data_IF_057898311690
#
_entry.id   IF_057898311690
#
_cell.length_a   1.000
_cell.length_b   1.000
_cell.length_c   1.000
_cell.angle_alpha   90.00
_cell.angle_beta   90.00
_cell.angle_gamma   90.00
#
_symmetry.space_group_name_H-M   'P 1'
#
loop_
_entity.id
_entity.type
_entity.pdbx_description
1 polymer ?
#
# COMPACT_ATOMS: atom_id res chain seq x y z
N UNK A 1 1.61 -31.35 56.51
CA UNK A 1 1.44 -29.43 56.70
C UNK A 1 2.25 -29.34 55.40
N UNK A 2 1.82 -28.25 54.45
CA UNK A 2 1.47 -28.11 53.32
C UNK A 2 2.58 -26.80 53.37
N UNK A 3 4.22 -26.98 53.03
CA UNK A 3 5.25 -26.06 53.30
C UNK A 3 4.49 -24.78 52.41
N UNK A 4 5.62 -24.02 52.84
CA UNK A 4 5.02 -22.23 52.82
C UNK A 4 5.53 -22.16 51.34
N UNK A 5 6.35 -22.39 50.72
CA UNK A 5 6.57 -22.32 49.25
C UNK A 5 5.18 -22.96 48.39
N UNK A 6 4.46 -23.75 48.52
CA UNK A 6 3.11 -24.47 47.95
C UNK A 6 2.07 -23.49 48.07
N UNK A 7 2.27 -22.35 49.07
CA UNK A 7 1.11 -21.33 49.17
C UNK A 7 1.55 -19.99 48.49
N UNK A 8 2.58 -19.72 48.32
CA UNK A 8 3.03 -19.03 47.39
C UNK A 8 2.66 -19.17 45.70
N UNK A 9 3.05 -20.40 46.01
CA UNK A 9 3.14 -20.95 44.20
C UNK A 9 1.29 -20.54 44.06
N UNK A 10 0.38 -21.16 44.44
CA UNK A 10 -1.34 -21.05 44.09
C UNK A 10 -1.30 -19.81 44.00
N UNK A 11 -0.95 -18.52 44.41
CA UNK A 11 -1.20 -16.92 43.88
C UNK A 11 -0.03 -16.23 43.03
N UNK A 12 0.68 -17.02 42.66
CA UNK A 12 1.37 -15.97 41.42
C UNK A 12 1.53 -17.30 40.19
N UNK A 13 0.84 -18.21 40.22
CA UNK A 13 0.74 -19.01 39.17
C UNK A 13 -0.80 -18.10 38.01
N UNK A 14 -1.95 -17.68 39.61
CA UNK A 14 -3.10 -17.25 38.28
C UNK A 14 -2.43 -15.51 37.59
N UNK A 15 -1.35 -15.12 38.89
CA UNK A 15 -0.74 -13.41 38.08
C UNK A 15 -0.51 -13.54 37.28
N UNK A 16 0.78 -15.01 36.78
CA UNK A 16 1.96 -14.89 35.70
C UNK A 16 0.31 -14.97 34.48
N UNK A 17 -0.47 -15.94 34.88
CA UNK A 17 -1.26 -15.98 33.26
C UNK A 17 -2.18 -14.91 33.21
N UNK A 18 -2.36 -14.23 34.12
CA UNK A 18 -2.80 -12.25 33.69
C UNK A 18 -1.94 -11.57 33.38
N UNK A 19 -0.98 -11.64 33.97
CA UNK A 19 0.20 -10.68 33.22
C UNK A 19 0.20 -11.23 31.73
N UNK A 20 0.20 -12.19 31.29
CA UNK A 20 0.37 -12.84 29.91
C UNK A 20 -1.05 -12.62 28.81
N UNK A 21 -1.73 -12.77 29.43
CA UNK A 21 -3.22 -12.29 29.02
C UNK A 21 -3.05 -10.71 28.60
N UNK A 22 -2.80 -10.02 29.70
CA UNK A 22 -2.38 -8.68 29.12
C UNK A 22 -1.79 -8.12 28.70
N UNK A 23 -0.46 -8.92 27.97
CA UNK A 23 0.68 -8.40 27.22
C UNK A 23 -0.22 -7.34 26.52
N UNK A 24 -1.13 -7.86 25.33
CA UNK A 24 -1.52 -6.67 24.05
C UNK A 24 -1.74 -5.42 24.60
N UNK A 25 -2.65 -5.59 25.57
CA UNK A 25 -3.55 -4.39 26.20
C UNK A 25 -1.90 -3.27 26.77
N UNK A 26 -1.38 -3.95 27.55
CA UNK A 26 0.22 -3.15 27.71
C UNK A 26 0.57 -2.53 26.75
N UNK A 27 1.17 -3.10 25.48
CA UNK A 27 1.57 -2.74 24.69
C UNK A 27 0.30 -1.67 23.96
N UNK A 28 -0.69 -1.51 23.86
CA UNK A 28 -1.66 -0.51 23.66
C UNK A 28 -1.77 0.74 24.52
N UNK A 29 -1.33 0.58 25.96
CA UNK A 29 -0.90 1.86 26.61
C UNK A 29 -0.33 2.35 26.38
N UNK A 30 1.23 1.96 26.06
CA UNK A 30 2.76 2.91 25.14
C UNK A 30 2.12 3.71 24.48
N UNK A 31 2.15 5.32 24.44
CA UNK A 31 1.88 6.02 23.54
C UNK A 31 2.58 6.35 22.09
N UNK A 32 3.85 5.54 22.46
CA UNK A 32 4.48 5.43 20.95
C UNK A 32 4.25 4.62 19.87
N UNK A 33 3.93 3.08 20.67
CA UNK A 33 3.11 2.04 19.77
C UNK A 33 2.15 1.81 19.62
N UNK A 34 0.90 2.89 20.17
CA UNK A 34 -0.35 3.07 19.79
C UNK A 34 -0.75 3.25 18.49
N UNK A 35 0.65 4.23 18.19
CA UNK A 35 0.11 4.39 16.66
C UNK A 35 0.47 3.63 15.43
N UNK A 36 1.01 2.77 15.64
CA UNK A 36 1.65 2.19 14.93
C UNK A 36 0.56 1.04 15.10
N UNK A 37 0.14 0.21 16.18
CA UNK A 37 -0.76 -0.61 16.50
C UNK A 37 -2.11 -0.42 15.88
N UNK A 38 -2.70 1.05 15.53
CA UNK A 38 -3.80 0.90 15.72
C UNK A 38 -3.63 1.95 13.55
N UNK A 39 -3.10 1.97 12.97
CA UNK A 39 -2.66 2.18 11.71
C UNK A 39 -2.59 0.35 11.12
N UNK A 40 -1.80 -0.09 11.93
CA UNK A 40 -1.63 -1.28 11.59
C UNK A 40 -2.94 -2.32 11.31
N UNK A 41 -3.81 -1.92 12.62
CA UNK A 41 -5.13 -2.68 12.52
C UNK A 41 -5.67 -2.22 11.81
N UNK A 42 -6.00 -1.28 11.44
CA UNK A 42 -7.23 -0.66 10.37
C UNK A 42 -6.79 -1.11 9.17
N UNK A 43 -5.61 -1.75 8.77
CA UNK A 43 -4.80 -1.88 7.38
C UNK A 43 -6.08 -3.56 7.41
N UNK A 44 -6.09 -4.24 8.31
CA UNK A 44 -6.71 -5.27 8.04
C UNK A 44 -7.41 -5.36 9.66
N UNK A 45 -8.77 -4.42 9.18
CA UNK A 45 -9.85 -4.40 10.64
C UNK A 45 -10.76 -6.12 10.87
N UNK A 46 -11.19 -6.67 9.63
CA UNK A 46 -12.25 -7.38 9.70
C UNK A 46 -11.15 -8.84 10.62
N UNK A 47 -10.51 -8.99 10.15
CA UNK A 47 -9.33 -10.11 10.23
C UNK A 47 -8.52 -9.96 11.50
N UNK A 48 -8.25 -8.98 11.53
CA UNK A 48 -7.39 -8.86 13.57
C UNK A 48 -8.40 -8.19 14.37
N UNK A 49 -10.06 -8.05 14.00
CA UNK A 49 -10.95 -8.34 15.08
C UNK A 49 -11.61 -9.61 15.33
N UNK A 50 -11.29 -10.56 14.76
CA UNK A 50 -11.70 -11.81 14.62
C UNK A 50 -10.70 -12.61 15.34
N UNK A 51 -9.18 -12.35 15.11
CA UNK A 51 -8.27 -12.74 15.40
C UNK A 51 -8.40 -12.21 17.42
N UNK A 52 -8.24 -10.79 17.70
CA UNK A 52 -8.66 -10.38 18.91
C UNK A 52 -9.63 -10.91 19.47
N UNK A 53 -10.91 -11.51 19.11
CA UNK A 53 -11.84 -12.00 19.71
C UNK A 53 -11.35 -13.57 20.06
N UNK A 54 -11.23 -14.53 19.16
CA UNK A 54 -10.88 -15.83 19.59
C UNK A 54 -9.76 -15.45 20.57
N UNK A 55 -8.79 -14.60 20.67
CA UNK A 55 -7.72 -14.55 21.43
C UNK A 55 -8.20 -14.65 22.72
N UNK A 56 -8.89 -13.47 23.03
CA UNK A 56 -9.79 -12.86 24.25
C UNK A 56 -10.66 -13.87 25.03
N UNK A 57 -11.24 -15.08 23.99
CA UNK A 57 -12.24 -16.20 24.51
C UNK A 57 -11.03 -17.12 24.99
N UNK A 58 -10.13 -17.21 24.16
CA UNK A 58 -9.03 -18.76 24.82
C UNK A 58 -8.06 -18.34 26.13
N UNK A 59 -8.03 -16.57 26.20
CA UNK A 59 -7.18 -15.96 27.32
C UNK A 59 -8.38 -16.34 28.69
N UNK A 60 -9.31 -15.69 28.57
CA UNK A 60 -10.57 -16.24 29.60
C UNK A 60 -10.88 -17.78 29.80
N UNK A 61 -10.55 -17.92 29.16
CA UNK A 61 -10.74 -19.25 29.34
C UNK A 61 -9.86 -20.14 30.12
N UNK A 62 -8.28 -19.73 29.82
CA UNK A 62 -6.56 -20.48 30.13
C UNK A 62 -7.10 -19.70 31.70
N UNK A 63 -7.03 -18.47 32.01
CA UNK A 63 -7.03 -17.63 33.20
C UNK A 63 -7.98 -18.00 34.07
N UNK A 64 -9.51 -18.47 33.50
CA UNK A 64 -10.62 -18.89 34.39
C UNK A 64 -9.93 -20.32 35.29
N UNK A 65 -9.60 -21.23 34.07
CA UNK A 65 -9.18 -22.83 34.18
C UNK A 65 -7.98 -22.53 35.66
N UNK A 66 -7.18 -21.77 35.18
CA UNK A 66 -5.98 -21.54 36.77
C UNK A 66 -6.35 -20.87 37.85
N UNK A 67 -7.54 -20.07 38.03
CA UNK A 67 -8.10 -20.11 39.32
C UNK A 67 -9.28 -20.73 39.58
N UNK A 68 -9.78 -21.72 38.60
CA UNK A 68 -10.54 -22.69 39.47
C UNK A 68 -9.76 -23.72 40.10
N UNK A 69 -8.65 -23.95 39.78
CA UNK A 69 -7.56 -24.85 40.13
C UNK A 69 -7.00 -24.13 41.06
N UNK A 70 -6.52 -23.10 41.39
CA UNK A 70 -6.06 -22.59 42.34
C UNK A 70 -6.97 -22.45 43.70
N UNK A 71 -8.78 -21.89 43.05
CA UNK A 71 -9.26 -22.38 44.81
C UNK A 71 -9.53 -23.68 45.24
N UNK A 72 -9.73 -24.53 43.95
CA UNK A 72 -9.69 -25.58 44.32
C UNK A 72 -8.11 -26.36 45.28
N UNK A 73 -7.12 -26.28 44.91
CA UNK A 73 -5.84 -26.18 45.97
C UNK A 73 -6.12 -25.17 46.96
N UNK A 74 -6.64 -24.63 47.05
CA UNK A 74 -6.62 -23.55 48.31
C UNK A 74 -7.67 -24.11 49.29
N UNK A 75 -9.24 -24.14 49.00
CA UNK A 75 -9.84 -25.71 49.64
C UNK A 75 -9.49 -26.52 50.66
N UNK A 76 -8.66 -27.31 49.82
CA UNK A 76 -7.68 -28.51 49.88
C UNK A 76 -6.74 -28.60 51.20
N UNK A 77 -6.01 -27.51 50.78
CA UNK A 77 -5.03 -26.99 51.63
C UNK A 77 -5.12 -26.09 53.43
N UNK A 78 -6.47 -25.38 53.07
CA UNK A 78 -7.02 -25.10 54.53
C UNK A 78 -8.05 -25.58 55.03
N UNK A 79 -8.27 -27.42 54.82
CA UNK A 79 -8.86 -28.25 55.15
C UNK A 79 -10.44 -27.61 55.43
N UNK A 80 -11.34 -27.23 54.77
CA UNK A 80 -12.67 -26.44 55.00
C UNK A 80 -13.10 -27.33 54.09
N UNK A 81 -13.77 -28.41 55.01
CA UNK A 81 -14.75 -29.20 54.74
C UNK A 81 -16.55 -28.94 54.09
N UNK A 82 -16.46 -27.67 54.19
CA UNK A 82 -18.27 -27.05 54.07
C UNK A 82 -17.83 -26.32 52.45
N UNK A 83 -16.80 -25.97 51.92
CA UNK A 83 -16.92 -25.30 50.59
C UNK A 83 -16.74 -26.29 49.36
N UNK A 84 -17.50 -26.13 47.98
CA UNK A 84 -17.76 -27.12 47.36
C UNK A 84 -17.01 -26.62 46.09
N UNK A 85 -16.23 -27.07 45.36
CA UNK A 85 -15.86 -26.54 44.34
C UNK A 85 -15.57 -27.77 42.79
N UNK A 86 -15.94 -27.40 41.99
CA UNK A 86 -16.48 -27.96 40.79
C UNK A 86 -15.49 -29.25 40.26
N UNK A 87 -14.27 -28.91 40.76
CA UNK A 87 -13.31 -30.05 39.78
C UNK A 87 -12.89 -30.86 40.99
N UNK A 88 -13.22 -31.11 42.46
CA UNK A 88 -13.32 -31.80 43.32
C UNK A 88 -14.51 -32.62 44.30
N UNK A 89 -15.54 -32.11 43.53
CA UNK A 89 -16.83 -32.17 43.95
C UNK A 89 -17.08 -31.75 45.46
N UNK A 90 -17.15 -33.40 46.07
CA UNK A 90 -17.22 -32.84 47.46
C UNK A 90 -16.34 -33.89 48.05
N UNK A 91 -15.11 -34.16 47.21
CA UNK A 91 -13.48 -35.11 48.08
C UNK A 91 -13.15 -33.90 49.34
N UNK A 92 -13.59 -32.56 49.70
CA UNK A 92 -12.89 -31.77 50.89
C UNK A 92 -13.81 -32.41 51.91
N UNK A 93 -15.22 -33.03 51.84
CA UNK A 93 -15.97 -33.67 52.75
C UNK A 93 -15.15 -34.71 53.48
N UNK A 94 -14.64 -35.54 52.51
CA UNK A 94 -14.64 -37.12 52.85
C UNK A 94 -13.30 -36.92 53.74
N UNK A 95 -11.92 -36.09 53.38
CA UNK A 95 -10.74 -35.75 53.67
C UNK A 95 -10.86 -35.06 55.71
N UNK A 96 -12.27 -34.49 55.41
CA UNK A 96 -12.35 -33.54 56.61
C UNK A 96 -13.45 -33.99 57.43
N UNK A 97 -14.42 -34.39 56.87
CA UNK A 97 -15.46 -35.19 58.01
C UNK A 97 -15.22 -36.56 58.11
N UNK A 98 -15.51 -37.19 59.36
CA UNK A 98 -14.62 -38.66 59.70
C UNK A 98 -15.53 -39.60 59.19
N UNK A 99 -16.44 -39.74 58.00
CA UNK A 99 -17.62 -40.55 57.85
C UNK A 99 -18.09 -40.33 56.28
N UNK A 100 -17.46 -41.02 55.93
CA UNK A 100 -17.73 -41.96 54.26
C UNK A 100 -16.79 -43.23 54.03
N UNK A 101 -18.06 -44.56 53.90
CA UNK A 101 -17.45 -45.51 53.95
C UNK A 101 -16.82 -45.75 52.67
N UNK A 102 -16.84 -44.85 51.77
CA UNK A 102 -16.50 -44.90 50.42
C UNK A 102 -15.49 -44.44 49.59
N UNK A 103 -14.10 -43.82 50.22
CA UNK A 103 -13.07 -42.82 49.98
C UNK A 103 -12.53 -43.31 48.91
N UNK A 104 -12.23 -44.18 48.25
CA UNK A 104 -11.28 -44.69 47.16
C UNK A 104 -12.28 -44.45 45.92
N UNK A 105 -13.58 -44.54 46.19
CA UNK A 105 -14.53 -44.19 44.81
C UNK A 105 -14.52 -42.53 44.48
N UNK A 106 -14.63 -42.30 45.96
CA UNK A 106 -14.71 -40.21 45.85
C UNK A 106 -13.36 -39.83 45.01
N UNK A 107 -12.15 -40.42 45.71
CA UNK A 107 -10.75 -39.81 45.24
C UNK A 107 -11.02 -40.17 43.32
N UNK A 108 -11.17 -41.14 43.06
CA UNK A 108 -11.24 -41.49 41.73
C UNK A 108 -12.39 -40.39 40.98
N UNK A 109 -13.77 -40.72 41.51
CA UNK A 109 -14.19 -39.69 40.99
C UNK A 109 -14.15 -37.96 40.56
N UNK A 110 -13.27 -37.53 42.04
CA UNK A 110 -12.94 -36.70 41.68
C UNK A 110 -11.64 -36.26 40.66
N UNK A 111 -10.43 -36.98 40.35
CA UNK A 111 -9.53 -37.25 40.13
C UNK A 111 -10.16 -37.63 38.08
N UNK A 112 -10.86 -38.08 37.91
CA UNK A 112 -11.87 -38.31 36.54
C UNK A 112 -12.13 -36.87 36.08
N UNK A 113 -13.15 -36.30 37.57
CA UNK A 113 -13.57 -34.87 37.04
C UNK A 113 -12.64 -33.91 36.60
N UNK A 114 -11.40 -33.90 37.44
CA UNK A 114 -10.82 -32.96 37.60
C UNK A 114 -9.77 -33.56 35.70
N UNK A 115 -9.62 -34.66 35.16
CA UNK A 115 -9.26 -34.86 34.07
C UNK A 115 -10.26 -34.51 32.77
N UNK A 116 -11.34 -34.81 33.07
CA UNK A 116 -12.11 -34.22 31.99
C UNK A 116 -12.51 -32.92 31.73
N UNK A 117 -12.24 -32.15 33.04
CA UNK A 117 -12.46 -30.55 32.93
C UNK A 117 -10.94 -30.08 32.66
N UNK A 118 -9.76 -30.48 32.40
CA UNK A 118 -8.12 -29.96 32.02
C UNK A 118 -8.53 -30.70 30.47
N UNK A 119 -9.31 -31.83 29.92
CA UNK A 119 -9.21 -31.99 28.92
C UNK A 119 -10.42 -31.15 28.17
N UNK A 120 -11.19 -30.81 28.85
CA UNK A 120 -12.21 -30.12 27.72
C UNK A 120 -11.38 -28.66 27.56
N UNK A 121 -11.06 -28.11 29.11
CA UNK A 121 -10.50 -26.57 28.50
C UNK A 121 -9.36 -26.63 27.77
N UNK A 122 -9.06 -27.72 28.05
CA UNK A 122 -7.25 -27.55 27.15
C UNK A 122 -7.55 -27.50 25.72
N UNK A 123 -8.28 -28.33 25.18
CA UNK A 123 -9.13 -28.49 23.60
C UNK A 123 -9.45 -27.57 23.24
N UNK A 124 -10.06 -26.71 24.25
CA UNK A 124 -10.52 -25.05 23.56
C UNK A 124 -9.94 -24.09 23.78
N UNK A 125 -8.56 -24.37 24.67
CA UNK A 125 -7.35 -23.25 24.43
C UNK A 125 -6.88 -23.83 22.95
N UNK A 126 -6.77 -25.04 22.14
CA UNK A 126 -6.12 -25.46 21.64
C UNK A 126 -6.23 -24.90 20.55
N UNK A 127 -8.04 -25.15 20.02
CA UNK A 127 -8.80 -24.72 19.06
C UNK A 127 -9.09 -23.77 18.86
N UNK A 128 -8.64 -22.09 19.78
CA UNK A 128 -8.54 -21.28 20.22
C UNK A 128 -7.14 -20.79 19.56
N UNK A 129 -5.89 -21.33 19.75
CA UNK A 129 -4.76 -21.33 19.21
C UNK A 129 -4.62 -21.70 17.34
N UNK A 130 -5.75 -22.86 17.15
CA UNK A 130 -4.95 -23.08 15.50
C UNK A 130 -6.38 -22.45 14.22
N UNK A 131 -7.28 -22.08 15.60
CA UNK A 131 -7.93 -21.35 14.59
C UNK A 131 -7.55 -19.74 14.46
N UNK A 132 -6.92 -19.14 15.36
CA UNK A 132 -6.20 -17.91 15.34
C UNK A 132 -5.08 -17.84 14.29
N UNK A 133 -4.34 -18.78 14.29
CA UNK A 133 -3.14 -19.16 13.32
C UNK A 133 -3.95 -19.10 11.60
N UNK A 134 -5.17 -19.99 11.52
CA UNK A 134 -5.74 -20.32 10.50
C UNK A 134 -7.09 -18.91 10.14
N UNK A 135 -6.66 -17.71 10.87
CA UNK A 135 -7.55 -16.69 10.52
C UNK A 135 -6.33 -15.64 10.29
N UNK A 136 -5.07 -15.95 10.45
CA UNK A 136 -4.05 -15.14 9.90
C UNK A 136 -3.43 -15.89 8.84
N UNK A 137 -3.67 -16.94 8.25
CA UNK A 137 -3.51 -17.27 6.82
C UNK A 137 -4.25 -17.34 5.88
N UNK A 138 -6.16 -16.57 6.36
CA UNK A 138 -7.27 -16.53 5.39
C UNK A 138 -6.52 -15.17 5.22
N UNK A 139 -6.09 -14.31 6.01
CA UNK A 139 -6.19 -12.68 5.76
C UNK A 139 -4.46 -12.79 4.98
N UNK A 140 -3.74 -13.47 4.78
CA UNK A 140 -2.79 -13.81 3.48
C UNK A 140 -3.45 -14.21 2.40
N UNK A 141 -4.03 -15.01 2.40
CA UNK A 141 -5.16 -15.62 1.35
C UNK A 141 -5.95 -13.82 0.23
N UNK A 142 -6.40 -13.46 1.73
CA UNK A 142 -7.52 -12.03 1.21
C UNK A 142 -6.46 -11.05 0.40
N UNK A 143 -5.12 -11.16 1.43
CA UNK A 143 -4.26 -9.68 0.99
C UNK A 143 -3.69 -10.06 -0.51
N UNK A 144 -3.43 -11.56 -0.81
CA UNK A 144 -2.57 -11.92 -2.12
C UNK A 144 -3.96 -11.66 -3.17
N UNK A 145 -5.40 -12.17 -2.94
CA UNK A 145 -5.96 -11.87 -3.72
C UNK A 145 -6.57 -10.51 -4.00
N UNK A 146 -6.66 -9.55 -3.08
CA UNK A 146 -6.29 -8.24 -3.42
C UNK A 146 -4.98 -7.50 -4.90
N UNK A 147 -3.78 -8.08 -3.62
CA UNK A 147 -2.49 -7.66 -4.63
C UNK A 147 -3.01 -8.23 -5.99
N UNK A 148 -3.49 -9.74 -6.59
CA UNK A 148 -3.55 -10.01 -7.64
C UNK A 148 -4.71 -8.82 -8.49
N UNK A 149 -6.08 -8.46 -7.86
CA UNK A 149 -7.20 -7.98 -8.50
C UNK A 149 -6.89 -6.49 -8.72
N UNK A 150 -5.94 -5.93 -7.84
CA UNK A 150 -5.25 -4.63 -8.07
C UNK A 150 -4.43 -4.79 -9.68
N UNK A 151 -3.20 -5.63 -9.47
CA UNK A 151 -2.46 -6.00 -10.95
C UNK A 151 -3.16 -6.01 -11.68
N UNK A 152 -4.52 -7.02 -12.05
CA UNK A 152 -4.97 -6.97 -13.34
C UNK A 152 -5.65 -5.77 -14.00
N UNK A 153 -6.28 -5.00 -12.92
CA UNK A 153 -6.97 -3.67 -13.36
C UNK A 153 -5.68 -2.64 -13.97
N UNK A 154 -4.26 -3.22 -13.20
CA UNK A 154 -3.34 -1.77 -13.76
C UNK A 154 -3.04 -2.36 -15.08
N UNK A 155 -3.19 -3.88 -15.44
CA UNK A 155 -2.36 -4.43 -16.89
C UNK A 155 -4.24 -3.65 -17.95
N UNK A 156 -4.93 -3.62 -17.53
CA UNK A 156 -6.12 -2.82 -18.42
C UNK A 156 -6.16 -1.59 -18.85
N UNK A 157 -5.41 -1.10 -17.76
CA UNK A 157 -5.19 0.54 -17.92
C UNK A 157 -3.92 0.66 -18.81
N UNK A 158 -2.89 0.16 -18.80
CA UNK A 158 -1.91 0.30 -19.55
C UNK A 158 -1.57 0.39 -20.56
N UNK A 159 -2.76 0.04 -21.38
CA UNK A 159 -3.28 -0.35 -22.42
C UNK A 159 -3.97 1.04 -23.60
N UNK A 160 -4.72 1.51 -22.34
CA UNK A 160 -5.67 3.48 -23.31
C UNK A 160 -4.31 4.90 -23.18
N UNK A 161 -2.99 4.70 -22.67
CA UNK A 161 -2.42 5.80 -22.62
C UNK A 161 -1.88 6.43 -23.73
N UNK A 162 -2.16 7.32 -24.53
CA UNK A 162 -1.17 7.65 -25.66
C UNK A 162 -1.91 8.63 -26.08
N UNK A 163 -1.34 10.14 -25.35
CA UNK A 163 -1.39 11.31 -26.33
C UNK A 163 -1.09 12.66 -25.04
N UNK A 164 -0.39 13.40 -25.43
CA UNK A 164 0.98 14.19 -24.59
C UNK A 164 0.28 15.68 -24.13
N UNK A 165 0.78 16.12 -23.19
CA UNK A 165 1.37 17.71 -23.10
C UNK A 165 2.30 17.44 -21.40
N UNK A 166 2.84 18.40 -21.20
CA UNK A 166 4.08 18.66 -19.96
C UNK A 166 3.21 18.24 -18.91
N UNK A 167 1.98 18.82 -18.41
CA UNK A 167 1.21 18.66 -17.46
C UNK A 167 0.64 17.32 -17.11
N UNK A 168 0.84 16.45 -18.02
CA UNK A 168 0.35 14.55 -18.06
C UNK A 168 1.33 14.05 -17.35
N UNK A 169 2.45 14.50 -17.94
CA UNK A 169 3.91 13.64 -16.83
C UNK A 169 3.35 13.73 -15.36
N UNK A 170 3.45 14.66 -14.68
CA UNK A 170 2.66 14.97 -13.18
C UNK A 170 1.71 13.64 -13.34
N UNK A 171 0.79 14.35 -14.26
CA UNK A 171 -0.15 13.06 -13.48
C UNK A 171 -0.42 11.47 -14.45
N UNK A 172 0.32 11.51 -14.86
CA UNK A 172 1.00 9.79 -15.41
C UNK A 172 1.83 9.32 -14.20
N UNK A 173 2.78 10.29 -13.45
CA UNK A 173 3.21 9.69 -12.44
C UNK A 173 2.34 9.43 -11.44
N UNK A 174 1.46 10.35 -10.70
CA UNK A 174 0.14 10.21 -10.03
C UNK A 174 -0.09 9.13 -10.16
N UNK A 175 -0.88 8.77 -11.47
CA UNK A 175 -1.22 6.88 -11.86
C UNK A 175 -0.44 5.65 -11.58
N UNK A 176 0.68 6.09 -12.26
CA UNK A 176 1.67 5.28 -11.68
C UNK A 176 1.55 5.36 -9.71
N UNK A 177 1.74 6.09 -9.07
CA UNK A 177 2.28 5.77 -7.77
C UNK A 177 0.78 5.03 -6.80
N UNK A 178 -0.31 5.95 -7.17
CA UNK A 178 -1.86 5.21 -7.29
C UNK A 178 -1.86 3.74 -7.71
N UNK A 179 -1.21 3.48 -8.87
CA UNK A 179 -1.70 2.07 -9.54
C UNK A 179 -0.58 1.25 -8.70
N UNK A 180 0.48 1.42 -8.68
CA UNK A 180 1.22 0.92 -7.67
C UNK A 180 1.26 0.46 -5.81
N UNK A 181 0.05 1.53 -5.18
CA UNK A 181 -0.46 1.58 -3.91
C UNK A 181 -1.04 0.85 -3.44
N UNK A 182 -2.28 0.18 -4.52
CA UNK A 182 -3.06 -0.67 -4.59
C UNK A 182 -2.56 -1.88 -3.94
N UNK A 183 -1.53 -2.87 -4.83
CA UNK A 183 -1.31 -4.12 -4.72
C UNK A 183 0.02 -4.23 -3.43
N UNK A 184 0.17 -2.61 -3.09
CA UNK A 184 1.35 -2.34 -2.15
C UNK A 184 0.33 -2.38 -0.65
N UNK A 185 -1.09 -2.10 -0.21
CA UNK A 185 -1.92 -2.49 0.41
C UNK A 185 -2.54 -3.29 0.57
N UNK A 186 -2.13 -4.31 -0.62
CA UNK A 186 -3.03 -6.00 -0.60
C UNK A 186 -2.09 -6.48 0.34
N UNK A 187 -0.47 -6.20 0.24
CA UNK A 187 0.26 -7.31 1.14
C UNK A 187 0.78 -7.01 2.23
N UNK A 188 0.11 -5.51 2.61
CA UNK A 188 0.14 -5.08 3.99
C UNK A 188 -1.26 -5.72 4.78
N UNK A 189 -2.29 -5.50 4.23
CA UNK A 189 -3.38 -6.59 4.81
C UNK A 189 -2.63 -7.97 5.14
N UNK A 190 -2.26 -8.73 4.12
CA UNK A 190 -1.44 -10.02 4.09
C UNK A 190 -0.56 -10.60 5.10
N UNK A 191 0.31 -9.26 5.14
CA UNK A 191 1.48 -9.17 6.32
C UNK A 191 0.78 -9.61 7.73
N UNK A 192 0.06 -8.30 7.72
CA UNK A 192 -0.21 -7.69 9.24
C UNK A 192 -1.39 -8.83 10.14
N UNK A 193 -2.30 -9.22 8.94
CA UNK A 193 -3.19 -10.45 9.61
C UNK A 193 -2.20 -11.56 9.99
N UNK A 194 -1.28 -12.60 9.42
CA UNK A 194 -0.67 -13.30 9.41
C UNK A 194 0.24 -12.97 10.92
N UNK A 195 1.09 -11.86 11.07
CA UNK A 195 1.46 -11.31 12.19
C UNK A 195 0.63 -11.71 13.46
N UNK A 196 -0.63 -10.92 13.23
CA UNK A 196 -1.85 -10.81 14.50
C UNK A 196 -2.14 -12.17 14.98
N UNK A 197 -2.45 -13.31 13.90
CA UNK A 197 -2.41 -14.77 13.49
C UNK A 197 -1.40 -15.47 14.81
N UNK A 198 0.03 -15.62 14.37
CA UNK A 198 0.95 -16.12 14.98
C UNK A 198 1.13 -15.66 16.24
N UNK A 199 1.16 -14.25 16.85
CA UNK A 199 1.38 -13.62 17.73
C UNK A 199 0.60 -14.45 19.02
N UNK A 200 -0.70 -14.34 18.85
CA UNK A 200 -1.85 -14.52 19.20
C UNK A 200 -2.03 -16.07 19.60
N UNK A 201 -1.39 -16.81 18.71
CA UNK A 201 -1.33 -18.49 18.86
C UNK A 201 0.22 -18.87 19.69
N UNK A 202 1.05 -17.99 19.67
CA UNK A 202 2.08 -18.21 20.57
C UNK A 202 1.52 -17.57 22.18
N UNK A 203 1.30 -16.17 22.20
CA UNK A 203 0.49 -16.02 23.68
C UNK A 203 -0.92 -16.88 24.18
N UNK A 204 -1.49 -17.52 23.43
CA UNK A 204 -2.41 -18.75 24.20
C UNK A 204 -1.23 -19.96 24.54
N UNK A 205 -0.31 -20.33 23.48
CA UNK A 205 0.44 -21.41 24.02
C UNK A 205 1.40 -21.21 25.18
N UNK A 206 1.85 -19.85 25.25
CA UNK A 206 2.38 -20.10 26.44
C UNK A 206 1.13 -19.88 27.96
N UNK A 207 0.35 -19.35 27.78
CA UNK A 207 -1.08 -19.88 28.50
C UNK A 207 -1.45 -21.02 28.85
N UNK A 208 -1.26 -22.01 28.19
CA UNK A 208 -1.80 -23.00 27.60
C UNK A 208 -0.66 -23.97 28.66
N UNK A 209 0.60 -23.90 28.49
CA UNK A 209 1.78 -24.50 29.50
C UNK A 209 1.81 -24.23 31.54
N UNK A 210 1.28 -22.91 31.37
CA UNK A 210 1.06 -22.13 32.55
C UNK A 210 -0.49 -23.02 33.21
N UNK A 211 -1.24 -23.00 32.12
CA UNK A 211 -2.91 -24.01 32.74
C UNK A 211 -2.19 -25.22 32.47
N UNK A 212 -1.71 -26.22 31.82
CA UNK A 212 -1.05 -27.26 32.02
C UNK A 212 -0.54 -27.83 33.28
N UNK A 213 0.55 -26.80 33.83
CA UNK A 213 1.14 -26.96 35.34
C UNK A 213 0.54 -26.66 36.29
N UNK A 214 -0.41 -25.69 36.30
CA UNK A 214 -1.63 -25.68 37.43
C UNK A 214 -2.50 -26.92 37.75
N UNK A 215 -2.77 -27.71 36.55
CA UNK A 215 -4.17 -28.85 36.60
C UNK A 215 -2.75 -29.90 37.04
N UNK A 216 -1.40 -30.00 36.88
CA UNK A 216 -0.67 -31.20 37.42
C UNK A 216 -0.32 -30.76 38.76
N UNK A 217 -0.22 -29.68 39.32
CA UNK A 217 -0.03 -29.46 40.97
C UNK A 217 -1.40 -29.57 41.60
N UNK A 218 -2.54 -29.54 40.84
CA UNK A 218 -3.78 -30.99 41.38
C UNK A 218 -3.43 -31.75 41.34
N UNK A 219 -3.36 -32.16 40.45
CA UNK A 219 -3.41 -33.88 40.59
C UNK A 219 -2.05 -34.61 41.76
N UNK A 220 -0.98 -33.76 41.53
CA UNK A 220 -0.28 -33.95 42.98
C UNK A 220 -0.46 -33.02 44.35
N UNK A 221 -1.49 -32.57 44.32
CA UNK A 221 -2.18 -32.55 45.69
C UNK A 221 -2.84 -33.36 46.14
N UNK A 222 -3.97 -34.19 44.83
CA UNK A 222 -5.16 -35.29 45.14
C UNK A 222 -4.25 -36.13 45.55
N UNK A 223 -3.13 -36.60 44.51
CA UNK A 223 -2.74 -37.62 44.99
C UNK A 223 -2.01 -37.90 46.72
N UNK A 224 -0.90 -36.41 46.99
CA UNK A 224 -0.77 -36.67 47.87
C UNK A 224 -1.42 -36.96 49.14
N UNK A 225 -2.86 -36.26 49.31
CA UNK A 225 -3.97 -36.24 49.82
C UNK A 225 -4.33 -38.32 50.14
N UNK A 226 -4.55 -38.64 48.81
CA UNK A 226 -5.04 -39.64 48.47
C UNK A 226 -4.13 -41.28 49.74
N UNK A 227 -2.76 -40.59 49.45
CA UNK A 227 -1.67 -41.41 50.24
C UNK A 227 -2.13 -41.09 51.58
N UNK A 228 -2.26 -39.93 52.26
CA UNK A 228 -2.20 -39.71 53.55
C UNK A 228 -3.13 -40.22 54.49
N UNK A 229 -4.62 -40.70 53.47
CA UNK A 229 -5.62 -41.18 53.76
C UNK A 229 -5.38 -42.41 54.40
N UNK A 230 -4.69 -43.59 52.83
CA UNK A 230 -4.78 -44.44 52.87
C UNK A 230 -3.62 -45.16 54.23
N UNK A 231 -2.50 -44.05 54.70
CA UNK A 231 -1.59 -44.49 55.87
C UNK A 231 -2.33 -43.67 56.67
N UNK A 232 -3.10 -43.02 57.00
CA UNK A 232 -4.34 -43.04 58.02
C UNK A 232 -5.20 -44.19 58.57
N UNK A 233 -5.83 -44.82 57.56
CA UNK A 233 -6.66 -45.86 57.52
C UNK A 233 -5.88 -47.20 58.10
N UNK A 234 -4.77 -47.33 57.62
CA UNK A 234 -3.77 -48.36 57.59
C UNK A 234 -2.73 -48.24 59.37
N UNK A 235 -2.94 -47.28 59.89
CA UNK A 235 -2.70 -46.96 61.24
C UNK A 235 -4.24 -47.58 62.41
N UNK A 236 -4.96 -47.37 61.38
CA UNK A 236 -5.92 -47.62 62.70
C UNK A 236 -7.01 -48.88 61.94
N UNK A 237 -6.22 -50.06 61.53
CA UNK A 237 -6.49 -50.92 60.89
C UNK A 237 -5.11 -51.92 61.70
N UNK A 238 -4.43 -51.49 62.23
CA UNK A 238 -3.43 -52.15 62.75
C UNK A 238 -3.56 -52.91 64.22
N UNK A 239 -4.49 -52.65 64.33
CA UNK A 239 -5.02 -53.69 66.41
C UNK A 239 -5.26 -54.85 66.19
N UNK A 240 -6.19 -55.15 65.41
CA UNK A 240 -6.50 -56.56 64.87
C UNK A 240 -5.70 -57.68 63.81
N UNK A 241 -6.05 -58.95 64.03
CA UNK A 241 -5.34 -59.46 63.61
C UNK A 241 -5.28 -59.84 61.53
N UNK A 242 -5.33 -59.10 60.90
CA UNK A 242 -5.73 -58.77 59.08
C UNK A 242 -4.91 -58.39 58.92
N UNK A 243 -3.90 -58.96 58.47
CA UNK A 243 -2.41 -58.25 57.73
C UNK A 243 -2.23 -58.54 56.29
N UNK A 244 -3.41 -60.01 56.11
CA UNK A 244 -3.84 -60.22 54.85
C UNK A 244 -4.79 -58.95 54.33
N UNK A 245 -5.36 -58.49 55.16
CA UNK A 245 -6.37 -57.21 54.53
C UNK A 245 -6.03 -56.25 54.06
N UNK A 246 -4.60 -55.55 55.24
CA UNK A 246 -3.91 -54.26 54.96
C UNK A 246 -2.90 -54.49 53.36
N UNK A 247 -2.23 -55.60 53.85
CA UNK A 247 -1.81 -56.01 52.03
C UNK A 247 -2.38 -55.90 50.56
N UNK A 248 -3.71 -56.44 51.20
CA UNK A 248 -5.04 -56.11 49.42
C UNK A 248 -5.01 -54.95 49.54
N UNK A 249 -5.41 -54.06 50.28
CA UNK A 249 -5.89 -52.44 50.58
C UNK A 249 -4.13 -51.90 49.52
N UNK A 250 -3.23 -52.07 50.35
CA UNK A 250 -1.74 -51.84 49.63
C UNK A 250 -1.60 -52.13 48.17
N UNK A 251 -1.94 -53.48 47.73
CA UNK A 251 -2.00 -53.60 46.27
C UNK A 251 -3.03 -53.25 45.40
N UNK A 252 -4.36 -52.68 46.05
CA UNK A 252 -5.37 -52.42 45.25
C UNK A 252 -4.60 -50.64 45.08
N UNK A 253 -3.91 -50.49 45.95
CA UNK A 253 -3.93 -48.73 45.96
C UNK A 253 -3.04 -48.96 44.95
N UNK A 254 -1.62 -49.48 45.17
CA UNK A 254 -0.33 -49.76 44.41
C UNK A 254 -1.09 -49.78 42.74
N UNK A 255 -1.80 -50.98 42.50
CA UNK A 255 -2.68 -51.21 41.19
C UNK A 255 -3.42 -50.35 40.62
N UNK A 256 -3.93 -49.22 41.54
CA UNK A 256 -5.27 -48.24 40.56
C UNK A 256 -3.88 -47.04 40.50
N UNK A 257 -2.59 -46.89 41.21
CA UNK A 257 -1.86 -45.96 41.34
C UNK A 257 -1.05 -46.40 40.14
N UNK A 258 -1.17 -47.73 39.62
CA UNK A 258 -0.08 -47.94 38.48
C UNK A 258 -0.76 -47.87 36.91
N UNK A 259 -2.33 -48.16 37.13
CA UNK A 259 -3.56 -48.28 36.10
C UNK A 259 -3.11 -46.15 35.90
N UNK A 260 -3.62 -45.41 37.19
CA UNK A 260 -3.07 -44.27 36.93
C UNK A 260 -1.87 -43.44 36.45
N UNK A 261 -1.03 -44.02 36.59
CA UNK A 261 0.29 -43.34 35.72
C UNK A 261 0.30 -44.15 34.63
N UNK A 262 -0.01 -45.13 33.84
CA UNK A 262 -0.10 -45.57 32.79
C UNK A 262 -1.03 -45.00 31.95
N UNK A 263 -2.38 -44.27 32.18
CA UNK A 263 -3.44 -43.54 31.67
C UNK A 263 -2.73 -42.26 31.55
N UNK A 264 -1.45 -42.18 32.67
CA UNK A 264 -0.95 -40.37 32.78
C UNK A 264 -0.08 -40.14 31.60
N UNK A 265 0.57 -41.52 31.46
CA UNK A 265 1.96 -41.63 30.79
C UNK A 265 1.51 -41.28 29.17
N UNK A 266 0.64 -42.50 28.49
CA UNK A 266 -0.29 -42.23 27.54
C UNK A 266 -1.28 -41.20 27.11
N UNK A 267 -2.06 -40.35 28.19
CA UNK A 267 -1.90 -39.34 28.29
C UNK A 267 -0.76 -38.34 27.62
N UNK A 268 0.06 -38.53 28.48
CA UNK A 268 1.41 -37.26 27.98
C UNK A 268 2.22 -37.66 26.55
N UNK A 269 2.22 -39.34 26.35
CA UNK A 269 2.71 -39.99 24.84
C UNK A 269 1.70 -38.95 24.14
N UNK A 270 0.32 -38.82 24.41
CA UNK A 270 -0.64 -38.08 23.40
C UNK A 270 -0.66 -36.88 23.08
N UNK A 271 0.08 -36.53 24.30
CA UNK A 271 0.16 -34.60 24.53
C UNK A 271 1.41 -34.10 23.88
N UNK A 272 2.36 -35.12 23.83
CA UNK A 272 3.55 -34.85 22.79
C UNK A 272 3.25 -35.35 21.41
N UNK A 273 2.98 -36.48 20.94
CA UNK A 273 2.10 -36.55 19.73
C UNK A 273 1.56 -34.90 19.29
N UNK A 274 0.51 -34.34 19.65
CA UNK A 274 -0.28 -33.12 19.35
C UNK A 274 1.01 -32.21 19.79
N UNK A 275 1.72 -32.11 20.13
CA UNK A 275 3.10 -30.81 20.91
C UNK A 275 3.55 -31.13 19.49
N UNK A 276 4.04 -31.96 19.00
CA UNK A 276 5.04 -32.41 18.05
C UNK A 276 3.92 -32.24 16.30
N UNK A 277 3.13 -32.35 16.90
CA UNK A 277 2.13 -32.24 15.54
C UNK A 277 2.02 -30.93 15.22
N UNK A 278 1.81 -29.93 16.41
CA UNK A 278 1.71 -28.56 16.36
C UNK A 278 3.08 -28.19 16.20
N UNK A 279 4.08 -28.37 16.94
CA UNK A 279 5.45 -28.26 16.35
C UNK A 279 5.90 -28.26 14.96
N UNK A 280 5.26 -29.44 14.42
CA UNK A 280 5.25 -29.76 12.57
C UNK A 280 4.25 -28.63 11.88
N UNK A 281 3.50 -28.56 12.10
CA UNK A 281 2.45 -27.56 11.81
C UNK A 281 3.17 -26.09 11.98
N UNK A 282 3.54 -26.07 13.01
CA UNK A 282 4.74 -24.64 13.10
C UNK A 282 5.53 -24.66 11.52
N UNK A 283 6.14 -25.42 11.32
CA UNK A 283 7.77 -25.64 10.79
C UNK A 283 7.08 -25.82 9.40
N UNK A 284 5.90 -26.54 9.16
CA UNK A 284 5.01 -26.22 7.89
C UNK A 284 4.68 -24.86 7.89
N UNK A 285 3.90 -24.10 8.83
CA UNK A 285 3.86 -22.70 7.81
C UNK A 285 4.85 -21.76 8.40
N UNK A 286 6.33 -22.26 9.34
CA UNK A 286 7.83 -21.34 8.50
C UNK A 286 7.88 -21.47 7.17
N UNK A 287 8.03 -23.28 6.54
CA UNK A 287 8.42 -23.53 5.16
C UNK A 287 7.52 -22.53 4.51
N UNK A 288 6.25 -22.69 4.67
CA UNK A 288 5.03 -21.80 3.73
C UNK A 288 5.26 -20.51 3.75
N UNK A 289 5.51 -19.80 5.04
CA UNK A 289 5.85 -18.18 4.94
C UNK A 289 7.36 -18.07 4.75
N UNK A 290 8.64 -18.97 4.70
CA UNK A 290 9.57 -18.66 4.17
C UNK A 290 9.66 -18.77 2.30
N UNK A 291 8.96 -19.90 2.11
CA UNK A 291 8.50 -20.15 0.63
C UNK A 291 7.81 -18.78 -0.06
N UNK A 292 7.14 -18.17 0.74
CA UNK A 292 6.02 -16.91 0.18
C UNK A 292 7.14 -15.86 0.45
N UNK A 293 7.67 -15.43 1.74
CA UNK A 293 8.99 -14.53 1.37
C UNK A 293 9.69 -14.80 0.16
N UNK A 294 10.43 -15.69 0.02
CA UNK A 294 11.10 -15.99 -1.08
C UNK A 294 10.57 -15.61 -2.40
N UNK A 295 9.22 -16.17 -2.71
CA UNK A 295 8.75 -15.59 -3.88
C UNK A 295 8.20 -13.95 -3.74
N UNK A 296 7.94 -13.76 -3.07
CA UNK A 296 7.72 -12.00 -2.39
C UNK A 296 9.26 -11.27 -2.49
N UNK A 297 10.46 -12.10 -2.43
CA UNK A 297 11.30 -11.63 -2.59
C UNK A 297 12.03 -11.47 -3.95
N UNK A 298 11.88 -12.38 -4.83
CA UNK A 298 12.01 -12.78 -6.00
C UNK A 298 11.04 -11.38 -7.45
N UNK A 299 9.79 -11.88 -6.88
CA UNK A 299 8.73 -10.72 -7.02
C UNK A 299 9.20 -9.66 -7.21
N UNK A 300 9.84 -9.20 -6.50
CA UNK A 300 10.79 -7.56 -5.68
C UNK A 300 11.74 -7.14 -6.65
N UNK A 301 12.40 -8.14 -6.59
CA UNK A 301 13.67 -8.14 -7.49
C UNK A 301 13.17 -7.84 -9.08
N UNK A 302 12.47 -8.74 -9.98
CA UNK A 302 11.72 -8.66 -11.08
C UNK A 302 11.70 -7.20 -10.90
N UNK A 303 9.88 -7.10 -10.27
CA UNK A 303 9.37 -5.74 -10.16
C UNK A 303 10.80 -4.57 -10.51
N UNK A 304 11.93 -4.78 -9.55
CA UNK A 304 13.23 -3.46 -9.08
C UNK A 304 13.61 -3.69 -10.84
N UNK A 305 14.11 -4.41 -11.34
CA UNK A 305 14.47 -4.61 -12.41
C UNK A 305 13.75 -4.18 -13.65
N UNK A 306 12.36 -4.46 -13.75
CA UNK A 306 11.54 -3.76 -14.85
C UNK A 306 11.66 -2.64 -14.84
N UNK A 307 11.19 -1.71 -13.51
CA UNK A 307 11.62 -0.68 -13.27
C UNK A 307 12.48 0.16 -14.20
N UNK A 308 13.70 0.00 -13.73
CA UNK A 308 15.15 0.74 -14.00
C UNK A 308 15.05 0.25 -15.62
N UNK A 309 14.57 -0.54 -16.77
CA UNK A 309 14.14 -0.46 -17.69
C UNK A 309 13.26 0.39 -18.43
N UNK A 310 12.08 0.32 -17.71
CA UNK A 310 11.18 1.32 -17.55
C UNK A 310 11.28 2.49 -17.61
N UNK A 311 12.48 3.51 -16.85
CA UNK A 311 12.45 4.36 -16.18
C UNK A 311 13.89 4.73 -17.25
N UNK A 312 15.10 3.88 -17.68
CA UNK A 312 15.88 4.18 -19.05
C UNK A 312 15.05 4.67 -20.52
N UNK A 313 13.97 3.60 -20.61
CA UNK A 313 13.03 3.66 -21.80
C UNK A 313 12.53 5.10 -21.92
N UNK A 314 11.87 5.30 -20.25
CA UNK A 314 11.29 6.68 -20.87
C UNK A 314 12.37 7.95 -21.15
N UNK A 315 13.40 7.65 -20.04
CA UNK A 315 14.64 8.92 -20.33
C UNK A 315 14.93 8.95 -21.52
N UNK A 316 15.41 7.72 -22.12
CA UNK A 316 15.51 7.79 -23.53
C UNK A 316 14.70 8.46 -25.00
N UNK A 317 13.50 8.06 -24.53
CA UNK A 317 12.62 8.47 -25.03
C UNK A 317 12.00 10.05 -25.07
N UNK A 318 12.26 10.38 -23.43
CA UNK A 318 12.25 11.86 -23.48
C UNK A 318 13.30 12.69 -24.01
N UNK A 319 14.47 12.14 -24.21
CA UNK A 319 15.44 12.61 -24.98
C UNK A 319 15.74 13.29 -26.82
N UNK A 320 14.94 11.86 -26.82
CA UNK A 320 14.37 11.76 -28.15
C UNK A 320 13.62 12.66 -29.07
N UNK A 321 12.51 12.87 -28.04
CA UNK A 321 11.47 13.85 -28.08
C UNK A 321 12.41 15.77 -27.94
N UNK A 322 12.85 15.61 -27.03
CA UNK A 322 13.41 17.22 -27.02
C UNK A 322 14.36 16.92 -28.34
N UNK A 323 14.89 16.15 -28.64
CA UNK A 323 15.75 16.82 -29.93
C UNK A 323 15.59 16.64 -30.78
N UNK A 324 14.05 16.27 -31.02
CA UNK A 324 12.88 16.21 -32.32
C UNK A 324 12.48 18.08 -32.36
N UNK A 325 12.04 18.23 -30.86
CA UNK A 325 11.62 19.20 -31.21
C UNK A 325 12.51 20.36 -31.12
N UNK A 326 13.48 20.47 -30.74
CA UNK A 326 15.12 20.84 -30.93
C UNK A 326 15.21 21.52 -32.64
N UNK A 327 15.16 20.02 -33.21
CA UNK A 327 15.64 20.22 -34.71
C UNK A 327 14.66 20.83 -35.46
N UNK A 328 13.08 20.54 -34.81
CA UNK A 328 11.78 21.29 -35.57
C UNK A 328 12.09 22.65 -35.22
N UNK A 329 12.47 23.21 -34.22
CA UNK A 329 12.72 24.59 -33.56
C UNK A 329 13.81 25.17 -34.57
N UNK A 330 14.77 24.73 -34.88
CA UNK A 330 15.78 25.15 -35.70
C UNK A 330 15.57 24.93 -37.15
N UNK A 331 14.79 24.43 -37.61
CA UNK A 331 14.41 24.19 -39.44
C UNK A 331 13.06 25.82 -38.94
N UNK A 332 12.32 25.76 -38.13
CA UNK A 332 11.47 26.71 -38.48
C UNK A 332 12.12 28.08 -38.01
N UNK A 333 12.59 28.64 -37.59
CA UNK A 333 14.14 29.32 -37.09
C UNK A 333 14.39 29.76 -38.45
N UNK A 334 15.63 28.97 -39.47
CA UNK A 334 15.73 28.73 -40.52
C UNK A 334 15.21 29.42 -41.78
N UNK A 335 13.64 28.58 -41.41
CA UNK A 335 12.78 29.30 -42.88
C UNK A 335 12.34 30.73 -42.19
N UNK A 336 12.31 30.91 -41.30
CA UNK A 336 11.85 32.46 -40.68
C UNK A 336 13.13 33.45 -41.08
N UNK A 337 14.18 33.17 -41.02
CA UNK A 337 15.35 33.86 -41.52
C UNK A 337 15.14 34.12 -43.16
N UNK A 338 15.10 32.86 -43.91
CA UNK A 338 15.04 33.32 -45.27
C UNK A 338 13.94 34.15 -46.18
N UNK A 339 12.68 33.45 -44.92
CA UNK A 339 11.51 35.07 -45.11
C UNK A 339 11.94 36.25 -45.04
N UNK A 340 12.14 36.76 -43.91
CA UNK A 340 13.53 37.38 -43.81
C UNK A 340 13.86 38.49 -44.76
N UNK A 341 15.13 37.24 -45.32
CA UNK A 341 15.56 38.07 -46.53
C UNK A 341 14.82 38.31 -47.57
N UNK A 342 14.24 37.11 -48.20
CA UNK A 342 13.22 37.57 -49.18
C UNK A 342 12.33 38.96 -48.90
N UNK A 343 12.06 39.43 -47.47
CA UNK A 343 11.46 40.73 -47.31
C UNK A 343 12.39 41.98 -47.65
N UNK A 344 13.54 41.60 -46.90
CA UNK A 344 14.45 42.57 -47.59
C UNK A 344 14.82 42.66 -48.53
N UNK A 345 15.01 42.00 -49.00
CA UNK A 345 15.40 41.94 -51.12
C UNK A 345 14.36 42.90 -51.21
N UNK A 346 12.98 42.26 -51.25
CA UNK A 346 11.59 43.17 -51.93
C UNK A 346 11.59 44.32 -51.40
N UNK A 347 11.63 44.74 -50.09
CA UNK A 347 11.62 46.16 -49.52
C UNK A 347 12.55 46.91 -50.80
N UNK A 348 13.98 46.90 -50.74
CA UNK A 348 14.98 46.97 -51.74
C UNK A 348 14.83 47.31 -52.57
N UNK A 349 13.74 46.42 -53.42
CA UNK A 349 13.37 46.55 -54.97
C UNK A 349 12.43 47.27 -55.37
N UNK A 350 11.33 47.39 -53.93
CA UNK A 350 10.27 48.96 -53.82
C UNK A 350 10.96 49.92 -53.70
N UNK A 351 12.10 50.15 -52.56
CA UNK A 351 12.87 51.30 -52.58
C UNK A 351 13.53 51.60 -53.84
N UNK A 352 13.81 50.71 -54.71
CA UNK A 352 14.22 50.85 -56.01
C UNK A 352 13.59 51.76 -57.02
N UNK A 353 12.04 51.33 -57.13
CA UNK A 353 11.24 51.09 -57.99
C UNK A 353 10.77 52.73 -57.61
N UNK A 354 10.61 53.07 -56.24
CA UNK A 354 10.10 54.07 -56.08
C UNK A 354 11.40 55.42 -56.14
N UNK A 355 12.47 54.96 -56.47
CA UNK A 355 13.83 55.91 -56.95
C UNK A 355 13.14 56.58 -58.28
N UNK A 356 13.11 55.47 -59.14
CA UNK A 356 13.29 55.31 -60.46
C UNK A 356 11.71 55.93 -61.11
N UNK A 357 10.81 55.79 -60.71
CA UNK A 357 9.46 56.23 -60.15
C UNK A 357 9.84 57.75 -60.55
N UNK A 358 10.24 58.18 -59.05
CA UNK A 358 11.00 59.77 -58.86
C UNK A 358 11.56 60.45 -60.49
N UNK A 359 12.62 59.29 -60.49
CA UNK A 359 13.53 59.92 -61.46
C UNK A 359 13.16 59.98 -62.90
N UNK A 360 12.05 59.53 -63.30
CA UNK A 360 11.00 59.91 -64.56
C UNK A 360 10.40 60.44 -64.34
N UNK A 361 9.63 61.03 -63.35
CA UNK A 361 8.70 62.09 -63.21
C UNK A 361 9.69 63.34 -63.54
N UNK A 362 10.27 63.75 -62.76
CA UNK A 362 11.91 64.78 -62.66
C UNK A 362 12.13 64.61 -64.04
N UNK A 363 12.54 63.55 -64.60
CA UNK A 363 12.64 63.87 -66.28
C UNK A 363 11.68 64.32 -67.12
N UNK A 364 10.42 63.52 -66.74
CA UNK A 364 9.16 64.45 -67.60
C UNK A 364 8.74 65.65 -67.60
N UNK A 365 9.11 66.11 -66.37
CA UNK A 365 8.63 67.67 -65.82
C UNK A 365 10.10 68.59 -66.85
N UNK A 366 10.94 67.57 -66.63
CA UNK A 366 12.17 68.82 -67.69
C UNK A 366 11.92 68.70 -68.90
N UNK A 367 11.72 68.05 -69.80
CA UNK A 367 10.82 67.72 -71.16
C UNK A 367 9.89 68.52 -71.36
N UNK A 368 8.95 68.58 -70.70
CA UNK A 368 7.56 69.63 -70.37
C UNK A 368 8.12 70.71 -70.47
N UNK A 369 9.17 71.38 -69.78
CA UNK A 369 9.68 73.17 -69.37
C UNK A 369 10.09 73.13 -70.73
N UNK A 370 11.35 72.50 -71.32
CA UNK A 370 12.15 72.76 -72.98
C UNK A 370 10.81 72.86 -73.86
N UNK A 371 9.51 71.97 -74.15
CA UNK A 371 8.68 71.88 -74.52
C UNK A 371 7.94 73.37 -74.60
N UNK A 372 7.92 73.98 -73.39
CA UNK A 372 7.11 75.60 -73.42
C UNK A 372 8.00 76.33 -73.83
N UNK A 373 9.44 76.29 -73.38
CA UNK A 373 10.46 77.03 -73.89
C UNK A 373 10.72 77.15 -75.63
N UNK A 374 10.59 76.09 -76.18
CA UNK A 374 10.45 75.64 -77.27
C UNK A 374 9.13 76.74 -78.07
N UNK A 375 7.71 76.57 -77.35
CA UNK A 375 6.58 77.10 -77.99
C UNK A 375 6.67 78.67 -77.51
N UNK A 376 7.55 79.18 -77.28
CA UNK A 376 7.57 80.43 -76.63
C UNK A 376 7.97 80.74 -77.97
N UNK A 377 9.91 80.59 -78.05
CA UNK A 377 10.69 80.85 -79.11
C UNK A 377 10.09 80.62 -80.85
N UNK A 378 9.01 79.70 -80.92
CA UNK A 378 8.51 79.59 -81.77
C UNK A 378 6.96 80.61 -82.21
N UNK A 379 6.45 80.99 -81.15
CA UNK A 379 5.73 82.31 -81.34
C UNK A 379 6.57 83.71 -81.10
N UNK A 380 7.63 84.08 -80.77
CA UNK A 380 8.48 84.85 -80.98
C UNK A 380 8.80 84.85 -82.70
N UNK A 381 9.45 83.60 -83.07
CA UNK A 381 9.72 83.40 -84.24
C UNK A 381 8.49 83.76 -85.90
N UNK A 382 6.97 83.19 -84.93
CA UNK A 382 5.68 83.69 -85.74
C UNK A 382 5.97 85.26 -85.99
N UNK A 383 5.68 85.80 -84.47
CA UNK A 383 5.70 87.32 -84.89
C UNK A 383 6.29 88.25 -85.09
N UNK A 384 7.80 87.65 -85.52
CA UNK A 384 8.61 88.11 -86.54
C UNK A 384 8.12 88.45 -88.13
N UNK A 385 7.95 87.06 -88.35
CA UNK A 385 7.76 86.95 -89.48
C UNK A 385 6.31 87.43 -90.12
N UNK A 386 5.27 87.61 -89.14
CA UNK A 386 4.25 88.34 -89.49
C UNK A 386 4.78 89.54 -89.69
N UNK A 387 5.49 90.39 -89.16
CA UNK A 387 5.73 92.04 -89.14
C UNK A 387 6.58 91.94 -90.71
N UNK A 388 7.49 91.00 -90.55
CA UNK A 388 8.48 91.10 -92.00
C UNK A 388 7.41 90.91 -93.09
N UNK A 389 6.15 90.01 -93.10
CA UNK A 389 4.95 90.36 -93.95
C UNK A 389 4.06 91.71 -94.66
N UNK A 390 3.96 92.41 -93.79
CA UNK A 390 3.45 93.55 -93.25
C UNK A 390 4.42 94.50 -93.98
N UNK A 391 5.33 94.57 -93.81
CA UNK A 391 6.73 95.77 -94.30
C UNK A 391 7.05 95.01 -95.31
N UNK A 392 6.44 93.79 -96.05
CA UNK A 392 6.73 93.25 -97.68
C UNK A 392 5.28 93.79 -98.33
N UNK A 393 4.54 94.08 -97.28
CA UNK A 393 2.99 94.06 -98.06
C UNK A 393 2.85 96.16 -98.61
N UNK A 394 3.55 96.59 -97.45
CA UNK A 394 3.57 98.03 -97.41
C UNK A 394 4.36 98.55 -98.51
N UNK A 395 5.48 97.79 -99.16
CA UNK A 395 6.56 98.71 -100.10
C UNK A 395 6.23 97.98 -100.88
N UNK A 396 5.83 96.78 -101.39
CA UNK A 396 5.53 96.15 -102.82
C UNK A 396 4.03 96.71 -103.27
N UNK A 397 3.33 97.15 -102.91
CA UNK A 397 1.44 97.13 -103.30
C UNK A 397 1.93 98.38 -104.20
N UNK A 398 2.56 99.75 -103.77
CA UNK A 398 2.25 100.79 -104.27
C UNK A 398 3.54 101.09 -105.37
N UNK A 399 4.03 100.16 -105.67
CA UNK A 399 5.41 99.66 -106.61
C UNK A 399 4.33 99.05 -107.69
N UNK A 400 3.95 97.94 -107.66
CA UNK A 400 2.98 97.32 -108.38
C UNK A 400 1.84 98.72 -108.96
N UNK A 401 1.19 99.16 -108.04
CA UNK A 401 0.30 100.20 -109.11
C UNK A 401 1.03 101.13 -109.90
N UNK A 402 1.99 101.74 -109.75
CA UNK A 402 2.75 102.60 -110.51
C UNK A 402 3.32 101.98 -111.89
N UNK A 403 3.29 100.49 -111.65
CA UNK A 403 4.01 99.91 -112.64
C UNK A 403 2.66 99.66 -113.64
N UNK A 404 1.72 99.34 -113.29
CA UNK A 404 0.40 99.27 -113.85
C UNK A 404 0.10 100.29 -114.93
N UNK A 405 0.06 101.72 -113.89
CA UNK A 405 -0.25 103.19 -114.63
C UNK A 405 0.77 103.83 -115.47
N UNK A 406 1.97 103.28 -115.51
CA UNK A 406 2.69 103.73 -116.82
C UNK A 406 2.67 102.60 -118.00
N UNK A 407 1.88 101.53 -117.63
CA UNK A 407 2.23 100.51 -119.07
C UNK A 407 0.69 100.93 -119.43
N UNK A 408 -0.25 101.74 -118.73
CA UNK A 408 -1.44 102.47 -119.65
C UNK A 408 -1.34 103.63 -120.26
N UNK A 409 0.04 104.38 -120.01
CA UNK A 409 0.11 105.41 -120.55
C UNK A 409 0.88 105.34 -121.99
N UNK A 410 1.90 104.33 -121.86
CA UNK A 410 2.84 104.01 -123.16
C UNK A 410 1.95 103.07 -124.19
N UNK A 411 0.71 102.58 -123.62
CA UNK A 411 -0.30 102.41 -125.00
C UNK A 411 -1.25 103.00 -125.73
N UNK A 412 -1.41 104.14 -125.16
CA UNK A 412 -2.12 105.19 -125.46
C UNK A 412 -1.43 106.04 -126.43
N UNK A 413 0.32 106.13 -126.91
CA UNK A 413 0.43 107.14 -127.32
C UNK A 413 0.53 106.14 -129.04
N UNK A 414 0.34 104.85 -129.52
CA UNK A 414 0.36 104.62 -130.96
C UNK A 414 -0.53 104.59 -131.48
N UNK A 415 -1.47 105.62 -131.18
CA UNK A 415 -2.70 105.71 -132.08
C UNK A 415 -3.00 107.26 -132.60
N UNK A 416 -2.03 108.12 -133.34
CA UNK A 416 -1.72 108.88 -134.35
C UNK A 416 -0.29 109.27 -135.44
#
# INVERSE_FOLDING_TARGET
MISMKNKVNIFITPILSLVVALIPAMFLLSPYLRGYIFSTYRASAIFNTAILTIYSIGAFVSFYSIVEVGRARFILSRGDGNKNCRLISNLNKLFYSAEYPNAGSLISSANESAFKTKTQRLSLIHTCMNTSTMMGLLGTFFGLSVTVASVVVLLDKSSLGGGGNSSEILDVIVNIMKSLSAPLRGMNIAFVASIYGVVSAILLGVQTIICRSAYNSLFYCLREMSIEYLKKNDEQIGLDNNKVNAGRIIVKGINSILEQVINLNNATNKQYDITAAALSGIDMNMSRINSCLSSISDVLVILSQEQIILKSGVDSAKNMINEGVCLQMKNHHENINKYNDILKGNLSIAAGIESVSDEQEKRHLEQLNMLKENSTENKMYADILLKEMESSHSTFYPLFEKLVEMHKLLTGRVTK
#
